data_IF_899617362378
#
_entry.id   IF_899617362378
#
_cell.length_a   1.000
_cell.length_b   1.000
_cell.length_c   1.000
_cell.angle_alpha   90.00
_cell.angle_beta   90.00
_cell.angle_gamma   90.00
#
_symmetry.space_group_name_H-M   'P 1'
#
loop_
_entity.id
_entity.type
_entity.pdbx_description
1 polymer ?
#
# COMPACT_ATOMS: atom_id res chain seq x y z
N UNK A 1 18.75 35.41 2.54
CA UNK A 1 19.92 34.76 2.97
C UNK A 1 19.33 33.59 3.56
N UNK A 2 19.60 32.34 3.17
CA UNK A 2 19.34 30.99 3.81
C UNK A 2 19.58 31.24 5.47
N UNK A 3 20.11 31.24 5.89
CA UNK A 3 20.49 31.34 7.50
C UNK A 3 18.86 32.14 8.02
N UNK A 4 18.90 33.32 6.99
CA UNK A 4 17.08 34.48 7.76
C UNK A 4 16.18 33.14 7.50
N UNK A 5 15.87 32.80 6.40
CA UNK A 5 14.91 31.52 6.09
C UNK A 5 14.82 30.70 7.02
N UNK A 6 16.33 30.03 7.47
CA UNK A 6 16.31 29.01 8.49
C UNK A 6 15.49 29.51 9.68
N UNK A 7 16.28 30.53 9.97
CA UNK A 7 15.70 31.20 11.81
C UNK A 7 14.89 31.88 11.79
N UNK A 8 13.55 31.99 10.42
CA UNK A 8 12.59 32.15 10.65
C UNK A 8 11.10 30.88 10.83
N UNK A 9 11.95 30.13 10.43
CA UNK A 9 11.02 29.03 10.25
C UNK A 9 11.04 28.41 11.66
N UNK A 10 12.39 28.25 11.81
CA UNK A 10 12.46 27.67 13.70
C UNK A 10 11.88 28.32 14.30
N UNK A 11 11.85 29.61 14.51
CA UNK A 11 10.77 29.96 15.24
C UNK A 11 9.28 30.54 15.05
N UNK A 12 8.74 29.59 14.21
CA UNK A 12 7.24 29.11 14.27
C UNK A 12 6.91 28.05 15.12
N UNK A 13 5.90 28.06 15.66
CA UNK A 13 5.56 26.87 15.62
C UNK A 13 5.13 25.45 15.20
N UNK A 14 5.07 24.29 15.41
CA UNK A 14 4.18 23.52 14.06
C UNK A 14 2.90 23.95 13.53
N UNK A 15 2.11 23.92 14.60
CA UNK A 15 0.59 24.82 14.54
C UNK A 15 0.48 25.80 12.93
N UNK A 16 1.75 26.90 12.90
CA UNK A 16 1.99 27.78 12.36
C UNK A 16 2.22 27.32 11.07
N UNK A 17 3.31 26.42 10.79
CA UNK A 17 3.73 25.73 9.94
C UNK A 17 2.68 24.87 9.01
N UNK A 18 1.90 24.17 9.44
CA UNK A 18 0.71 23.13 9.27
C UNK A 18 -0.66 23.81 8.47
N UNK A 19 -0.31 25.25 9.27
CA UNK A 19 -1.56 26.15 8.56
C UNK A 19 -1.69 26.96 7.52
N UNK A 20 -0.51 26.72 6.33
CA UNK A 20 -0.22 27.16 5.43
C UNK A 20 -0.67 25.47 4.65
N UNK A 21 -0.55 24.83 4.92
CA UNK A 21 -0.76 23.77 3.96
C UNK A 21 -2.33 23.09 4.27
N UNK A 22 -2.70 22.88 2.88
CA UNK A 22 -4.59 21.77 2.49
C UNK A 22 -4.41 20.65 3.19
N UNK A 23 -5.60 20.54 4.51
CA UNK A 23 -5.62 18.88 4.84
C UNK A 23 -6.56 18.76 4.01
N UNK A 24 -5.96 17.38 3.51
CA UNK A 24 -6.66 16.36 2.42
C UNK A 24 -7.48 15.28 2.66
N UNK A 25 -6.78 14.91 3.85
CA UNK A 25 -7.81 13.36 4.45
C UNK A 25 -7.24 12.79 5.77
N UNK A 26 -7.81 13.06 6.76
CA UNK A 26 -7.97 12.64 7.81
C UNK A 26 -6.50 12.93 8.59
N UNK A 27 -6.42 13.98 8.53
CA UNK A 27 -5.28 14.91 9.31
C UNK A 27 -4.03 14.93 8.69
N UNK A 28 -4.12 14.25 7.23
CA UNK A 28 -2.80 14.25 6.20
C UNK A 28 -3.10 15.90 5.17
N UNK A 29 -1.46 16.30 5.02
CA UNK A 29 -1.67 17.77 4.91
C UNK A 29 -0.78 17.72 3.42
N UNK A 30 -1.20 18.39 2.22
CA UNK A 30 -0.53 18.52 1.01
C UNK A 30 1.05 19.52 0.95
N UNK A 31 1.74 18.29 0.83
CA UNK A 31 3.33 18.32 1.30
C UNK A 31 3.34 18.60 0.26
N UNK A 32 4.64 19.90 0.07
CA UNK A 32 5.60 20.00 -1.26
C UNK A 32 6.28 18.91 -1.81
N UNK A 33 6.04 18.27 -2.91
CA UNK A 33 6.83 17.29 -3.34
C UNK A 33 8.34 16.97 -3.47
N UNK A 34 8.93 15.98 -3.03
CA UNK A 34 10.53 16.08 -2.93
C UNK A 34 10.83 16.42 -4.50
N UNK A 35 12.59 17.12 -4.59
CA UNK A 35 12.65 18.01 -5.37
C UNK A 35 14.26 17.36 -5.68
N UNK A 36 13.91 16.82 -6.90
CA UNK A 36 15.32 16.05 -7.13
C UNK A 36 16.25 17.77 -7.81
N UNK A 37 16.82 17.87 -6.48
CA UNK A 37 18.38 19.09 -6.52
C UNK A 37 19.50 18.80 -6.82
N UNK A 38 20.11 16.97 -6.67
CA UNK A 38 21.37 16.71 -7.06
C UNK A 38 21.83 16.72 -5.95
N UNK A 39 21.52 17.31 -4.33
CA UNK A 39 22.46 17.53 -3.17
C UNK A 39 21.79 16.17 -2.93
N UNK A 40 20.54 16.46 -2.50
CA UNK A 40 19.81 15.06 -1.37
C UNK A 40 19.34 14.35 -2.12
N UNK A 41 18.41 14.49 -2.76
CA UNK A 41 18.09 13.57 -4.40
C UNK A 41 18.71 13.56 -5.40
N UNK A 42 18.80 12.56 -6.52
CA UNK A 42 19.56 12.36 -7.34
C UNK A 42 18.88 13.55 -8.62
N UNK A 43 19.41 13.90 -9.35
CA UNK A 43 18.96 14.73 -10.30
C UNK A 43 18.02 13.83 -11.49
N UNK A 44 17.50 12.97 -11.13
CA UNK A 44 17.27 12.10 -12.33
C UNK A 44 15.87 11.02 -11.84
N UNK A 45 15.21 10.97 -12.60
CA UNK A 45 13.90 10.11 -12.19
C UNK A 45 14.12 9.04 -11.39
N UNK A 46 13.35 8.69 -10.03
CA UNK A 46 13.16 7.63 -9.00
C UNK A 46 13.48 6.16 -9.39
N UNK A 47 13.05 5.98 -10.64
CA UNK A 47 13.00 4.65 -11.57
C UNK A 47 14.93 4.45 -11.61
N UNK A 48 15.14 5.65 -12.37
CA UNK A 48 16.73 5.57 -12.60
C UNK A 48 17.39 5.33 -11.52
N UNK A 49 17.03 6.05 -10.35
CA UNK A 49 18.45 6.38 -9.27
C UNK A 49 18.30 4.52 -8.58
N UNK A 50 17.47 4.58 -8.73
CA UNK A 50 16.96 2.76 -7.84
C UNK A 50 17.72 1.97 -8.42
N UNK A 51 17.72 1.79 -10.01
CA UNK A 51 18.29 1.28 -11.14
C UNK A 51 19.96 1.45 -10.84
N UNK A 52 20.36 2.33 -10.70
CA UNK A 52 21.51 2.40 -10.49
C UNK A 52 22.64 1.99 -8.85
N UNK A 53 23.62 1.57 -8.58
CA UNK A 53 23.78 1.33 -7.61
C UNK A 53 25.02 2.28 -6.78
N UNK A 54 25.53 3.47 -8.22
CA UNK A 54 25.95 4.28 -7.55
C UNK A 54 25.30 5.70 -6.64
N UNK A 55 23.88 5.81 -6.62
CA UNK A 55 22.79 6.27 -6.54
C UNK A 55 22.37 5.80 -5.25
N UNK A 56 22.27 4.92 -5.15
CA UNK A 56 20.99 4.27 -4.32
C UNK A 56 21.70 3.36 -3.13
N UNK A 57 21.51 3.54 -1.36
CA UNK A 57 22.39 2.76 -0.91
C UNK A 57 21.77 1.01 -0.87
N UNK A 58 22.86 0.36 -0.72
CA UNK A 58 23.27 -0.90 -0.96
C UNK A 58 22.49 -1.39 0.30
N UNK A 59 21.33 -1.99 1.14
CA UNK A 59 21.04 -2.46 2.02
C UNK A 59 19.50 -3.56 2.18
N UNK A 60 19.59 -4.37 3.16
CA UNK A 60 18.34 -4.84 3.18
C UNK A 60 17.19 -4.56 3.32
N UNK A 61 16.19 -4.32 2.33
CA UNK A 61 15.27 -3.84 1.99
C UNK A 61 13.97 -4.92 2.46
N UNK A 62 12.62 -4.49 3.24
CA UNK A 62 11.46 -4.87 3.56
C UNK A 62 10.27 -3.93 2.19
N UNK A 63 9.88 -4.33 1.23
CA UNK A 63 8.63 -3.45 0.30
C UNK A 63 7.31 -3.81 0.34
N UNK A 64 6.92 -3.45 0.61
CA UNK A 64 4.91 -3.98 0.19
C UNK A 64 3.67 -3.30 0.04
N UNK A 65 2.66 -3.66 0.36
CA UNK A 65 1.32 -2.86 0.11
C UNK A 65 0.14 -3.79 0.58
N UNK A 66 -0.41 -2.99 0.58
CA UNK A 66 -2.03 -4.03 1.27
C UNK A 66 -2.75 -4.25 -0.26
N UNK A 67 -3.86 -5.08 -0.26
CA UNK A 67 -4.37 -5.88 -1.44
C UNK A 67 -5.46 -4.61 -1.82
N UNK A 68 -6.27 -4.17 -0.90
CA UNK A 68 -6.70 -2.98 -1.17
C UNK A 68 -6.21 -1.84 -0.56
N UNK A 69 -5.49 -1.49 -1.06
CA UNK A 69 -4.96 -0.13 -0.82
C UNK A 69 -5.62 1.03 -0.57
N UNK A 70 -6.55 1.71 -1.56
CA UNK A 70 -7.05 2.46 -1.75
C UNK A 70 -8.85 2.29 -1.36
N UNK A 71 -9.16 1.66 -0.93
CA UNK A 71 -10.39 1.66 -0.71
C UNK A 71 -10.50 2.10 1.13
N UNK A 72 -9.30 2.50 1.80
CA UNK A 72 -9.84 3.62 2.96
C UNK A 72 -9.68 4.84 2.21
N UNK A 73 -9.13 5.26 1.55
CA UNK A 73 -9.15 6.43 0.74
C UNK A 73 -10.95 6.53 -0.39
N UNK A 74 -11.34 5.72 -0.70
CA UNK A 74 -12.39 5.93 -1.13
C UNK A 74 -13.70 5.60 -0.41
N UNK A 75 -13.00 5.36 0.72
CA UNK A 75 -14.50 5.11 2.01
C UNK A 75 -14.49 6.79 2.59
N UNK A 76 -13.53 7.17 2.52
CA UNK A 76 -13.62 8.43 3.12
C UNK A 76 -14.07 9.73 1.86
N UNK A 77 -13.85 9.16 0.74
CA UNK A 77 -14.51 9.55 -0.48
C UNK A 77 -15.95 9.79 -0.65
N UNK A 78 -16.70 10.81 -0.24
CA UNK A 78 -18.31 11.47 0.10
C UNK A 78 -18.59 12.11 -1.17
N UNK A 79 -17.54 12.44 -1.78
CA UNK A 79 -18.14 13.10 -3.56
C UNK A 79 -18.65 11.97 -4.51
N UNK A 80 -17.61 10.97 -4.63
CA UNK A 80 -17.53 10.12 -5.81
C UNK A 80 -18.47 8.85 -5.17
N UNK A 81 -17.49 8.70 -3.99
CA UNK A 81 -18.16 6.72 -3.83
C UNK A 81 -19.02 6.68 -2.91
N UNK A 82 -18.90 7.27 -1.39
CA UNK A 82 -19.73 6.99 -0.41
C UNK A 82 -20.72 8.20 0.34
N UNK A 83 -21.62 7.73 0.73
CA UNK A 83 -22.61 8.82 0.99
C UNK A 83 -22.77 9.18 2.79
N UNK A 84 -22.80 9.87 3.13
CA UNK A 84 -22.35 10.23 5.09
C UNK A 84 -23.77 10.26 4.80
N UNK A 85 -24.56 8.90 5.45
CA UNK A 85 -26.13 8.68 5.68
C UNK A 85 -25.99 9.82 7.27
N UNK A 86 -27.63 9.66 7.54
CA UNK A 86 -28.24 9.93 8.59
C UNK A 86 -27.80 9.80 10.04
N UNK A 87 -26.89 8.87 10.40
CA UNK A 87 -26.54 8.05 11.58
C UNK A 87 -25.25 8.14 11.70
N UNK A 88 -24.36 8.72 10.73
CA UNK A 88 -22.91 8.34 10.58
C UNK A 88 -22.24 6.95 10.08
N UNK A 89 -23.08 6.17 9.34
CA UNK A 89 -22.85 4.85 8.87
C UNK A 89 -22.68 5.01 7.50
N UNK A 90 -21.27 5.04 6.66
CA UNK A 90 -21.31 5.47 5.32
C UNK A 90 -21.70 3.82 4.39
N UNK A 91 -22.65 4.50 3.20
CA UNK A 91 -22.65 3.47 2.19
C UNK A 91 -21.96 3.92 0.94
N UNK A 92 -21.55 2.70 0.59
CA UNK A 92 -20.79 3.45 -1.00
C UNK A 92 -22.35 3.02 -1.75
N UNK A 93 -22.03 3.92 -3.09
CA UNK A 93 -22.80 4.47 -4.08
C UNK A 93 -23.33 3.57 -4.63
N UNK A 94 -22.31 3.18 -5.66
CA UNK A 94 -22.23 2.00 -6.62
C UNK A 94 -21.07 1.10 -5.94
N UNK A 95 -21.66 -0.31 -5.90
CA UNK A 95 -20.58 -0.72 -5.13
C UNK A 95 -19.54 -1.92 -6.15
N UNK A 96 -20.19 -2.39 -7.55
CA UNK A 96 -19.23 -2.55 -8.33
C UNK A 96 -18.32 -1.31 -9.30
N UNK A 97 -18.54 -0.15 -9.17
CA UNK A 97 -17.80 0.53 -9.42
C UNK A 97 -16.57 1.17 -8.49
N UNK A 98 -17.20 0.87 -6.97
CA UNK A 98 -16.27 1.11 -6.11
C UNK A 98 -15.02 -0.18 -6.32
N UNK A 99 -15.72 -1.42 -6.05
CA UNK A 99 -14.79 -2.66 -6.07
C UNK A 99 -13.44 -2.04 -7.10
N UNK A 100 -14.37 -2.28 -8.53
CA UNK A 100 -13.16 -1.73 -9.59
C UNK A 100 -12.43 -0.79 -9.57
N UNK A 101 -13.18 0.73 -9.35
CA UNK A 101 -12.34 1.53 -9.02
C UNK A 101 -10.71 1.74 -7.86
N UNK A 102 -11.56 0.90 -7.15
CA UNK A 102 -10.44 0.76 -5.72
C UNK A 102 -9.62 -0.63 -6.16
N UNK A 103 -9.61 -1.34 -6.75
CA UNK A 103 -8.54 -2.54 -7.63
C UNK A 103 -7.94 -1.47 -8.29
N UNK A 104 -8.76 -1.11 -9.37
CA UNK A 104 -7.64 -0.31 -10.15
C UNK A 104 -6.51 0.28 -9.61
N UNK A 105 -6.62 1.55 -8.73
CA UNK A 105 -6.02 2.50 -7.93
C UNK A 105 -5.04 1.58 -7.08
N UNK A 106 -5.42 0.25 -6.24
CA UNK A 106 -4.28 -0.51 -5.53
C UNK A 106 -3.76 -1.69 -6.17
N UNK A 107 -3.77 -1.93 -7.38
CA UNK A 107 -3.00 -2.06 -8.21
C UNK A 107 -1.80 -1.20 -9.42
N UNK A 108 -2.53 -0.07 -9.20
CA UNK A 108 -1.18 0.69 -9.81
C UNK A 108 -0.44 1.55 -8.63
N UNK A 109 -0.97 1.19 -7.37
CA UNK A 109 0.44 2.07 -5.95
C UNK A 109 1.14 0.48 -6.16
N UNK A 110 0.31 -0.42 -6.22
CA UNK A 110 1.12 -1.88 -5.95
C UNK A 110 2.59 -2.03 -7.29
N UNK A 111 2.40 -1.42 -8.73
CA UNK A 111 2.76 -1.87 -9.41
C UNK A 111 4.17 -0.60 -9.68
N UNK A 112 3.97 0.51 -9.04
CA UNK A 112 4.27 1.50 -9.36
C UNK A 112 5.41 1.85 -7.90
N UNK A 113 4.77 2.09 -6.71
CA UNK A 113 5.72 1.89 -5.62
C UNK A 113 6.05 0.97 -5.03
N UNK A 114 5.71 -0.62 -5.58
CA UNK A 114 6.46 -1.51 -4.42
C UNK A 114 7.61 -2.56 -5.87
N UNK A 115 6.12 -3.05 -6.81
CA UNK A 115 6.86 -4.00 -8.26
C UNK A 115 8.02 -3.47 -8.78
N UNK A 116 7.82 -2.13 -9.65
CA UNK A 116 8.82 -1.37 -10.07
C UNK A 116 9.98 -1.26 -9.25
N UNK A 117 10.05 -0.81 -7.98
CA UNK A 117 11.14 -0.31 -7.45
C UNK A 117 11.97 -1.49 -7.08
N UNK A 118 10.75 -2.54 -6.20
CA UNK A 118 11.62 -4.08 -6.06
C UNK A 118 12.83 -4.63 -7.69
N UNK A 119 11.77 -4.46 -8.68
CA UNK A 119 12.29 -5.16 -10.05
C UNK A 119 13.57 -4.46 -10.57
N UNK A 120 13.84 -2.87 -10.29
CA UNK A 120 14.47 -1.97 -10.06
C UNK A 120 15.68 -2.29 -9.56
N UNK A 121 15.70 -2.76 -8.04
CA UNK A 121 16.29 -2.29 -7.21
C UNK A 121 17.19 -3.88 -7.05
N UNK A 122 16.38 -4.82 -7.67
CA UNK A 122 16.80 -6.58 -7.95
C UNK A 122 17.94 -6.72 -8.78
N UNK A 123 18.77 -5.47 -9.59
CA UNK A 123 19.41 -6.03 -10.68
C UNK A 123 20.63 -6.69 -10.25
N UNK A 124 21.21 -6.67 -9.20
CA UNK A 124 21.91 -7.92 -8.83
C UNK A 124 21.38 -8.85 -7.72
N UNK A 125 21.37 -9.97 -8.04
CA UNK A 125 21.03 -11.11 -7.46
C UNK A 125 21.18 -11.20 -5.66
N UNK A 126 22.36 -10.83 -5.72
CA UNK A 126 22.94 -10.77 -4.13
C UNK A 126 22.37 -9.66 -3.21
N UNK A 127 21.36 -9.14 -3.81
CA UNK A 127 20.54 -8.07 -2.75
C UNK A 127 19.29 -8.33 -2.41
N UNK A 128 19.60 -7.99 -1.01
CA UNK A 128 18.26 -8.77 0.03
C UNK A 128 16.86 -8.02 -0.07
N UNK A 129 16.31 -7.87 -1.06
CA UNK A 129 14.96 -7.64 -1.68
C UNK A 129 13.69 -8.41 -1.28
N UNK A 130 12.91 -7.99 -0.10
CA UNK A 130 11.88 -9.08 0.39
C UNK A 130 10.52 -8.01 0.08
N UNK A 131 9.39 -8.92 -0.79
CA UNK A 131 8.30 -8.28 -1.00
C UNK A 131 7.13 -8.84 0.04
N UNK A 132 6.07 -8.18 0.29
CA UNK A 132 4.75 -8.42 0.60
C UNK A 132 3.87 -7.90 -0.10
N UNK A 133 2.40 -8.89 0.34
CA UNK A 133 1.32 -7.96 0.01
C UNK A 133 0.64 -8.27 1.44
N UNK A 134 -0.42 -7.64 2.12
CA UNK A 134 -1.03 -7.66 2.81
C UNK A 134 -2.43 -8.44 2.53
N UNK A 135 -3.18 -9.19 3.00
CA UNK A 135 -4.70 -9.85 1.86
C UNK A 135 -5.62 -9.66 3.20
N UNK A 136 -5.30 -9.55 4.44
CA UNK A 136 -6.22 -10.04 5.33
C UNK A 136 -7.39 -8.54 5.50
N UNK A 137 -8.49 -9.23 5.61
CA UNK A 137 -9.91 -8.49 5.37
C UNK A 137 -11.07 -8.79 6.09
N UNK A 138 -10.87 -9.86 7.07
CA UNK A 138 -11.52 -10.70 7.86
C UNK A 138 -12.58 -9.71 8.50
N UNK A 139 -12.50 -8.37 8.60
CA UNK A 139 -13.32 -7.36 9.41
C UNK A 139 -15.00 -8.39 9.68
N UNK A 140 -15.43 -7.95 10.98
CA UNK A 140 -16.59 -8.26 11.78
C UNK A 140 -17.34 -7.71 11.18
N UNK A 141 -18.91 -8.60 11.23
CA UNK A 141 -19.91 -8.49 10.48
C UNK A 141 -20.44 -7.27 11.41
N UNK A 142 -21.13 -6.18 10.82
CA UNK A 142 -21.46 -4.89 11.65
C UNK A 142 -23.18 -4.66 10.77
N UNK A 143 -24.60 -4.92 11.85
CA UNK A 143 -25.41 -4.34 11.65
C UNK A 143 -25.70 -3.27 10.28
N UNK A 144 -25.49 -3.03 8.74
CA UNK A 144 -25.93 -1.92 8.16
C UNK A 144 -24.69 -1.72 7.49
N UNK A 145 -23.65 -2.08 7.99
CA UNK A 145 -22.07 -1.58 7.60
C UNK A 145 -21.00 -2.68 7.34
N UNK A 146 -21.10 -3.44 5.97
CA UNK A 146 -20.10 -3.98 5.46
C UNK A 146 -18.83 -3.42 5.16
N UNK A 147 -18.02 -4.00 5.95
CA UNK A 147 -16.66 -3.62 6.79
C UNK A 147 -15.44 -3.89 5.05
N UNK A 148 -15.99 -5.71 5.00
CA UNK A 148 -15.16 -6.13 3.77
C UNK A 148 -15.21 -5.55 2.73
N UNK A 149 -16.37 -5.01 2.21
CA UNK A 149 -16.55 -4.68 0.69
C UNK A 149 -16.17 -2.66 0.85
N UNK A 150 -16.17 -2.26 2.10
CA UNK A 150 -15.58 -0.44 2.13
C UNK A 150 -14.15 -0.87 2.40
N UNK A 151 -13.57 -1.35 3.04
CA UNK A 151 -12.37 -1.21 3.62
C UNK A 151 -11.14 -2.69 3.43
N UNK A 152 -11.63 -3.50 3.07
CA UNK A 152 -10.94 -4.57 2.30
C UNK A 152 -9.67 -4.93 3.21
N UNK A 153 -8.43 -5.53 2.65
CA UNK A 153 -7.33 -4.99 3.56
C UNK A 153 -6.64 -3.88 2.90
N UNK A 154 -7.22 -3.04 3.68
CA UNK A 154 -6.92 -1.12 3.15
C UNK A 154 -5.71 -0.79 4.28
N UNK A 155 -5.50 0.38 3.10
CA UNK A 155 -3.75 1.02 3.67
C UNK A 155 -3.76 1.33 5.35
N UNK A 156 -3.09 0.76 6.02
CA UNK A 156 -2.28 0.84 6.99
C UNK A 156 -2.45 -0.13 7.85
N UNK A 157 -3.68 -1.26 7.62
CA UNK A 157 -3.96 -2.51 8.20
C UNK A 157 -2.60 -2.74 8.84
N UNK A 158 -1.92 -3.68 8.08
CA UNK A 158 -1.19 -4.20 8.26
C UNK A 158 -0.40 -3.95 9.45
N UNK A 159 -0.10 -2.54 9.67
CA UNK A 159 0.46 -1.87 11.02
C UNK A 159 -0.38 -2.01 12.63
N UNK A 160 -1.60 -2.50 12.09
CA UNK A 160 -2.37 -3.20 13.34
C UNK A 160 -1.78 -4.15 14.17
N UNK A 161 -1.36 -5.24 12.97
CA UNK A 161 -0.49 -6.26 13.09
C UNK A 161 0.67 -6.10 13.91
N UNK A 162 1.77 -5.46 13.09
CA UNK A 162 3.01 -5.39 13.05
C UNK A 162 2.70 -4.88 14.74
N UNK A 163 2.50 -4.02 14.68
CA UNK A 163 2.69 -3.25 15.96
C UNK A 163 1.67 -4.19 17.46
N UNK A 164 0.88 -4.76 16.61
CA UNK A 164 0.40 -5.69 18.22
C UNK A 164 -0.91 -5.24 18.35
N UNK A 165 -0.97 -3.96 17.86
CA UNK A 165 -2.27 -3.24 18.70
C UNK A 165 -3.77 -3.91 18.25
N UNK A 166 -3.98 -4.68 17.18
CA UNK A 166 -5.82 -5.53 17.69
C UNK A 166 -5.24 -6.63 18.49
N UNK A 167 -4.34 -7.32 18.50
CA UNK A 167 -3.89 -8.73 19.83
C UNK A 167 -3.85 -8.33 20.89
N UNK A 168 -3.10 -6.96 21.19
CA UNK A 168 -3.44 -6.12 22.47
C UNK A 168 -4.74 -5.69 23.25
N UNK A 169 -5.35 -5.56 22.28
CA UNK A 169 -6.75 -4.96 22.72
C UNK A 169 -7.99 -6.41 23.35
N UNK A 170 -8.07 -6.83 24.24
CA UNK A 170 -8.95 -7.68 24.60
C UNK A 170 -10.26 -7.59 24.18
N UNK A 171 -10.71 -6.34 24.29
CA UNK A 171 -12.17 -6.09 23.81
C UNK A 171 -12.52 -6.78 22.46
N UNK A 172 -11.49 -6.43 21.48
CA UNK A 172 -11.36 -6.94 20.21
C UNK A 172 -12.24 -8.19 20.04
N UNK A 173 -11.74 -9.07 20.86
CA UNK A 173 -12.41 -10.39 21.04
C UNK A 173 -13.69 -10.42 20.72
N UNK A 174 -14.14 -9.85 21.34
CA UNK A 174 -16.33 -9.43 21.77
C UNK A 174 -16.60 -9.18 19.99
N UNK A 175 -15.94 -8.20 19.75
CA UNK A 175 -16.21 -7.75 18.72
C UNK A 175 -16.03 -8.73 17.30
N UNK A 176 -14.94 -9.45 17.20
CA UNK A 176 -14.63 -10.54 16.21
C UNK A 176 -14.46 -11.69 16.42
N UNK A 177 -14.97 -11.64 17.78
CA UNK A 177 -15.31 -13.37 17.92
C UNK A 177 -14.59 -13.76 17.72
N UNK A 178 -14.51 -15.06 18.48
CA UNK A 178 -12.92 -15.79 19.18
C UNK A 178 -12.87 -16.24 18.01
N UNK A 179 -12.82 -16.95 17.12
CA UNK A 179 -12.18 -17.60 16.34
C UNK A 179 -11.26 -16.68 15.50
N UNK A 180 -12.46 -15.40 14.66
CA UNK A 180 -11.41 -14.52 14.25
C UNK A 180 -10.39 -13.52 15.02
N UNK A 181 -10.61 -13.44 16.37
CA UNK A 181 -9.47 -12.88 17.12
C UNK A 181 -8.12 -13.83 17.24
N UNK A 182 -8.13 -14.80 17.22
CA UNK A 182 -7.71 -16.57 17.47
C UNK A 182 -6.71 -16.25 16.53
N UNK A 183 -7.52 -16.05 14.98
CA UNK A 183 -6.25 -15.79 13.42
C UNK A 183 -5.77 -14.31 13.45
N UNK A 184 -6.45 -13.27 14.05
CA UNK A 184 -5.70 -12.18 14.16
C UNK A 184 -4.41 -12.07 15.51
N UNK A 185 -4.10 -12.76 16.41
CA UNK A 185 -3.31 -12.90 17.37
C UNK A 185 -2.15 -13.86 15.80
N UNK A 186 -2.46 -15.29 16.33
CA UNK A 186 -1.67 -15.63 14.93
C UNK A 186 -1.04 -15.22 13.79
N UNK A 187 -1.71 -14.51 13.11
CA UNK A 187 -0.91 -13.35 11.97
C UNK A 187 -0.18 -12.42 12.87
N UNK A 188 -0.79 -11.91 13.67
CA UNK A 188 0.61 -10.75 14.06
C UNK A 188 1.48 -11.74 14.98
N UNK A 189 1.18 -12.52 15.58
CA UNK A 189 2.89 -13.11 15.92
C UNK A 189 3.75 -13.45 14.40
N UNK A 190 3.33 -13.96 13.61
CA UNK A 190 3.80 -14.59 12.73
C UNK A 190 4.44 -13.12 12.09
N UNK A 191 3.76 -11.95 11.64
CA UNK A 191 4.25 -10.98 10.95
C UNK A 191 5.55 -9.99 12.04
N UNK A 192 5.02 -9.97 12.93
CA UNK A 192 5.96 -9.74 13.84
C UNK A 192 7.25 -10.43 14.44
N UNK A 193 7.07 -11.57 14.02
CA UNK A 193 8.38 -13.12 14.05
C UNK A 193 9.30 -12.52 12.45
N UNK A 194 8.61 -12.10 11.22
CA UNK A 194 9.64 -12.01 10.25
C UNK A 194 10.30 -10.86 10.11
N UNK A 195 9.67 -9.33 10.90
CA UNK A 195 10.05 -8.53 11.02
C UNK A 195 11.15 -8.52 12.19
N UNK A 196 10.83 -9.23 13.41
CA UNK A 196 11.92 -9.25 13.95
C UNK A 196 13.14 -9.77 13.55
N UNK A 197 13.00 -11.23 12.98
CA UNK A 197 14.39 -11.78 12.17
C UNK A 197 15.03 -10.83 11.37
N UNK A 198 14.23 -9.94 10.47
CA UNK A 198 14.61 -9.02 9.27
C UNK A 198 15.81 -7.95 10.40
N UNK A 199 15.15 -7.43 11.34
CA UNK A 199 15.41 -6.21 11.89
C UNK A 199 17.11 -7.11 12.52
N UNK A 200 17.09 -8.28 12.98
CA UNK A 200 17.93 -8.91 13.26
C UNK A 200 19.28 -9.59 12.51
N UNK A 201 18.90 -9.58 11.17
CA UNK A 201 19.83 -10.63 10.31
C UNK A 201 20.09 -9.70 9.10
N UNK A 202 18.87 -9.03 8.49
CA UNK A 202 18.95 -8.83 7.03
C UNK A 202 18.12 -9.76 6.38
N UNK A 203 17.41 -10.51 6.69
CA UNK A 203 17.00 -11.43 6.28
C UNK A 203 15.73 -12.41 6.89
N UNK A 204 14.45 -11.91 6.74
CA UNK A 204 13.02 -12.49 7.23
C UNK A 204 12.75 -13.91 7.38
N UNK A 205 13.35 -14.87 6.66
CA UNK A 205 13.84 -16.50 6.24
C UNK A 205 12.33 -16.99 6.52
N UNK A 206 12.66 -17.81 7.96
CA UNK A 206 11.04 -18.54 8.19
C UNK A 206 10.99 -18.11 9.68
N UNK A 207 10.84 -16.33 9.76
CA UNK A 207 10.52 -16.16 11.32
C UNK A 207 11.72 -16.62 12.29
N UNK A 208 11.49 -15.52 13.24
CA UNK A 208 12.87 -15.77 14.18
C UNK A 208 12.68 -17.50 15.03
N UNK A 209 11.91 -18.15 14.57
CA UNK A 209 11.67 -19.66 15.38
C UNK A 209 11.57 -20.55 14.25
N UNK A 210 11.97 -20.17 12.92
CA UNK A 210 12.20 -20.73 11.75
C UNK A 210 11.10 -21.66 11.63
N UNK A 211 9.39 -21.33 11.73
CA UNK A 211 8.42 -22.32 11.49
C UNK A 211 7.50 -21.94 10.42
N UNK A 212 7.71 -20.32 9.98
CA UNK A 212 6.84 -19.96 9.49
C UNK A 212 7.45 -20.33 7.72
N UNK A 213 6.22 -20.01 6.59
CA UNK A 213 6.85 -20.22 5.30
C UNK A 213 8.35 -19.38 4.62
N UNK A 214 9.04 -19.78 4.10
CA UNK A 214 10.55 -19.03 3.85
C UNK A 214 10.35 -17.82 2.85
N UNK A 215 10.30 -16.73 3.79
CA UNK A 215 9.99 -15.58 2.72
C UNK A 215 11.52 -15.46 1.74
N UNK A 216 11.04 -15.46 0.49
CA UNK A 216 11.95 -15.38 -0.74
C UNK A 216 12.44 -14.18 -0.96
N UNK A 217 13.51 -13.76 -1.26
CA UNK A 217 14.24 -13.06 -1.92
C UNK A 217 13.55 -12.24 -3.00
N UNK A 218 12.74 -11.26 -3.86
CA UNK A 218 12.31 -10.52 -4.74
C UNK A 218 13.27 -11.19 -6.29
N UNK A 219 12.51 -11.59 -6.99
CA UNK A 219 13.23 -12.64 -8.33
C UNK A 219 12.69 -11.77 -9.30
N UNK A 220 13.64 -11.46 -10.54
CA UNK A 220 12.73 -10.76 -11.68
C UNK A 220 12.92 -11.85 -13.17
N UNK A 221 12.85 -13.22 -12.36
CA UNK A 221 12.29 -14.33 -13.03
C UNK A 221 10.85 -14.47 -13.27
N UNK A 222 10.05 -14.76 -14.55
CA UNK A 222 8.64 -15.05 -14.71
C UNK A 222 8.04 -15.67 -14.07
N UNK A 223 9.23 -17.31 -13.91
CA UNK A 223 8.14 -18.32 -12.85
C UNK A 223 8.61 -18.14 -11.50
N UNK A 224 9.52 -17.13 -11.19
CA UNK A 224 9.40 -17.67 -9.65
C UNK A 224 8.59 -16.34 -8.79
N UNK A 225 8.16 -17.06 -7.53
CA UNK A 225 7.47 -16.58 -6.22
C UNK A 225 8.67 -15.58 -6.16
N UNK A 226 8.05 -14.38 -5.86
CA UNK A 226 8.24 -13.02 -5.88
C UNK A 226 7.59 -12.36 -4.47
N UNK A 227 6.59 -12.62 -3.88
CA UNK A 227 6.11 -11.49 -2.59
C UNK A 227 5.68 -13.19 -1.55
N UNK A 228 5.85 -12.33 -0.58
CA UNK A 228 5.35 -13.22 0.23
C UNK A 228 3.47 -12.44 0.85
N UNK A 229 2.38 -13.15 0.46
CA UNK A 229 1.30 -12.80 0.99
C UNK A 229 1.05 -13.26 2.34
N UNK A 230 0.54 -12.36 3.22
CA UNK A 230 0.14 -12.43 4.48
C UNK A 230 -1.57 -12.11 4.58
N UNK A 231 -2.63 -13.34 4.71
CA UNK A 231 -3.51 -13.91 4.77
C UNK A 231 -3.64 -14.74 6.00
N UNK A 232 -5.43 -15.03 6.19
CA UNK A 232 -6.33 -15.33 7.33
C UNK A 232 -5.54 -17.14 6.19
N UNK A 233 -5.87 -18.39 7.34
CA UNK A 233 -5.74 -19.53 7.20
C UNK A 233 -6.78 -20.36 6.00
N UNK A 234 -7.56 -19.72 6.00
CA UNK A 234 -8.88 -20.26 5.53
C UNK A 234 -9.29 -19.35 4.11
N UNK A 235 -8.52 -18.36 3.84
CA UNK A 235 -8.10 -17.90 2.36
C UNK A 235 -6.82 -17.32 1.90
N UNK A 236 -5.86 -18.93 2.24
CA UNK A 236 -4.86 -19.37 1.65
C UNK A 236 -3.55 -18.98 2.48
N UNK A 237 -3.64 -18.37 3.82
CA UNK A 237 -2.83 -18.06 4.60
C UNK A 237 -1.64 -17.77 4.13
N UNK A 238 -0.36 -17.71 5.15
CA UNK A 238 0.76 -16.91 4.59
C UNK A 238 1.87 -18.00 3.75
N UNK A 239 2.00 -16.96 2.70
CA UNK A 239 2.02 -18.22 1.43
C UNK A 239 3.01 -17.12 0.21
N UNK A 240 4.05 -18.01 -0.14
CA UNK A 240 4.67 -17.00 -1.77
C UNK A 240 4.04 -16.85 -3.06
N UNK A 241 3.80 -15.94 -3.51
CA UNK A 241 3.57 -15.94 -4.84
C UNK A 241 4.43 -15.46 -5.65
N UNK A 242 3.80 -15.67 -7.02
CA UNK A 242 4.33 -14.90 -8.46
C UNK A 242 3.53 -13.81 -8.83
N UNK A 243 3.05 -13.33 -8.13
CA UNK A 243 2.19 -12.39 -8.41
C UNK A 243 3.29 -11.05 -9.04
N UNK A 244 2.38 -10.00 -9.97
CA UNK A 244 3.43 -9.32 -10.57
C UNK A 244 2.47 -8.20 -11.37
N UNK A 245 2.20 -6.70 -10.65
CA UNK A 245 1.24 -5.80 -11.51
C UNK A 245 2.60 -4.77 -12.25
N UNK A 246 1.88 -4.84 -13.43
CA UNK A 246 2.86 -4.04 -14.38
C UNK A 246 1.94 -2.54 -14.93
N UNK A 247 2.56 -1.47 -14.49
CA UNK A 247 1.54 -0.49 -15.37
C UNK A 247 0.89 -0.79 -16.50
N UNK A 248 2.01 -1.37 -17.49
CA UNK A 248 1.77 -1.45 -19.16
C UNK A 248 0.38 -2.53 -18.70
N UNK A 249 0.30 -3.83 -18.17
CA UNK A 249 -0.22 -4.92 -18.04
C UNK A 249 -1.94 -4.08 -17.47
N UNK A 250 -1.55 -3.12 -16.72
CA UNK A 250 -2.73 -2.38 -15.74
C UNK A 250 -3.48 -1.57 -17.28
N UNK A 251 -2.64 -0.72 -17.87
CA UNK A 251 -3.06 0.35 -19.01
C UNK A 251 -3.95 -0.99 -19.71
N UNK A 252 -3.30 -1.85 -20.68
CA UNK A 252 -3.99 -2.62 -21.69
C UNK A 252 -4.94 -3.25 -20.66
N UNK A 253 -4.78 -3.80 -19.70
CA UNK A 253 -6.23 -4.45 -19.28
C UNK A 253 -7.44 -3.29 -18.72
N UNK A 254 -7.18 -2.11 -18.63
CA UNK A 254 -8.01 -0.87 -18.20
C UNK A 254 -8.82 -1.12 -19.61
N UNK A 255 -8.43 -0.79 -20.44
CA UNK A 255 -8.95 -0.67 -21.93
C UNK A 255 -9.67 -1.61 -22.71
N UNK A 256 -9.63 -2.90 -22.22
CA UNK A 256 -9.97 -4.04 -22.50
C UNK A 256 -11.10 -4.88 -21.20
N UNK A 257 -11.41 -3.71 -20.36
CA UNK A 257 -12.52 -4.09 -19.23
C UNK A 257 -13.52 -4.08 -19.60
N UNK A 258 -14.65 -5.51 -19.49
CA UNK A 258 -15.89 -5.28 -20.13
C UNK A 258 -16.82 -5.03 -18.82
N UNK A 259 -16.44 -4.79 -17.96
CA UNK A 259 -17.13 -3.54 -16.84
C UNK A 259 -17.32 -2.16 -17.73
N UNK A 260 -16.05 -1.79 -18.26
CA UNK A 260 -16.26 -0.13 -19.58
C UNK A 260 -17.15 -0.06 -20.70
N UNK A 261 -17.14 -1.26 -21.06
CA UNK A 261 -17.18 -1.58 -22.58
C UNK A 261 -18.55 -1.24 -23.57
N UNK A 262 -18.46 0.02 -23.76
CA UNK A 262 -19.43 0.82 -24.50
C UNK A 262 -19.98 1.94 -23.89
N UNK A 263 -19.25 2.70 -22.17
CA UNK A 263 -19.16 3.38 -21.50
C UNK A 263 -17.86 3.85 -21.74
N UNK A 264 -17.50 5.06 -22.92
CA UNK A 264 -16.20 5.56 -22.83
C UNK A 264 -16.07 6.90 -22.33
N UNK A 265 -16.78 7.24 -21.43
CA UNK A 265 -17.16 8.58 -20.59
C UNK A 265 -16.45 7.93 -18.97
N UNK A 266 -16.90 6.96 -18.80
CA UNK A 266 -16.28 6.29 -17.68
C UNK A 266 -15.21 5.90 -17.46
N UNK A 267 -14.55 5.05 -18.86
CA UNK A 267 -13.43 4.97 -19.12
C UNK A 267 -12.19 5.79 -18.99
N UNK A 268 -12.99 7.10 -19.98
CA UNK A 268 -11.89 7.97 -19.66
C UNK A 268 -11.45 9.01 -18.17
N UNK A 269 -12.93 9.05 -17.41
CA UNK A 269 -12.45 9.41 -15.96
C UNK A 269 -11.96 8.56 -15.40
N UNK A 270 -12.00 7.22 -15.41
CA UNK A 270 -10.92 6.19 -14.67
C UNK A 270 -9.50 6.18 -15.67
N UNK A 271 -9.19 6.26 -16.53
CA UNK A 271 -8.44 6.54 -16.89
C UNK A 271 -7.10 8.09 -16.42
N UNK A 272 -7.89 8.99 -16.07
CA UNK A 272 -7.39 10.32 -16.10
C UNK A 272 -7.55 9.99 -14.56
N UNK A 273 -7.76 9.26 -13.85
CA UNK A 273 -7.88 9.28 -12.02
C UNK A 273 -6.79 8.99 -11.65
N UNK A 274 -6.41 7.76 -12.82
CA UNK A 274 -5.17 6.57 -12.31
C UNK A 274 -3.85 7.14 -12.85
N UNK A 275 -3.90 7.87 -14.25
CA UNK A 275 -2.40 8.10 -14.85
C UNK A 275 -2.63 9.70 -15.03
N UNK A 276 -3.52 10.48 -14.98
CA UNK A 276 -3.48 12.37 -14.81
C UNK A 276 -3.44 12.87 -13.69
N UNK A 277 -4.31 12.50 -13.20
CA UNK A 277 -4.95 13.37 -12.07
C UNK A 277 -4.34 12.64 -10.63
N UNK A 278 -4.13 10.98 -10.86
CA UNK A 278 -3.64 10.47 -9.12
C UNK A 278 -2.62 10.83 -8.23
N UNK A 279 -2.89 10.33 -7.55
CA UNK A 279 -1.53 9.87 -6.52
C UNK A 279 0.01 9.98 -7.70
N UNK A 280 -0.41 9.02 -8.18
CA UNK A 280 0.63 8.93 -9.70
C UNK A 280 0.23 8.90 -10.88
N UNK A 281 -0.36 9.64 -10.97
CA UNK A 281 -0.27 10.64 -12.16
C UNK A 281 0.74 11.97 -12.92
N UNK A 282 1.14 12.06 -14.07
CA UNK A 282 2.82 12.68 -14.75
C UNK A 282 3.82 12.07 -14.07
N UNK A 283 3.72 10.75 -13.41
CA UNK A 283 5.42 10.01 -12.97
C UNK A 283 5.39 9.04 -14.36
N UNK A 284 4.44 8.53 -14.71
CA UNK A 284 4.66 7.42 -16.11
C UNK A 284 3.85 7.64 -17.34
N UNK A 285 3.35 8.72 -17.56
CA UNK A 285 3.16 9.63 -18.79
C UNK A 285 4.01 10.45 -19.10
N UNK A 286 5.24 10.69 -19.28
CA UNK A 286 6.37 11.22 -19.86
C UNK A 286 7.38 10.46 -20.18
N UNK A 287 7.35 8.94 -20.32
CA UNK A 287 8.05 8.71 -21.14
C UNK A 287 7.64 8.42 -22.24
#
# INVERSE_FOLDING_TARGET
RPDQVRDYLYGKSPTELLSVFDEVLMGMYMNPRPIADGHVLPPVPWHEAFGDAGRCARVPLILGTTRDEFRVFMAADTVDYVDPRRLGLPRIRAPERYARDARYQSDLWKASSVDEVARRMSVDPDEAIFVYRFDWDDWPSLPRLDLVRLLGAGHGTELMFLFGIFASKSWLRLLFGPRRFAGIVDLTQAVTSYWFEFARTGDPDSGAHGRLPRWQRWSNASEDDRLLVFDEVRDGGIRMSADLVTVDALKARLVTDPSLKGDEQELQRLYARLFVYGLHGNAWDRT
#
